data_IF_742889657550
#
_entry.id   IF_742889657550
#
_cell.length_a   1.000
_cell.length_b   1.000
_cell.length_c   1.000
_cell.angle_alpha   90.00
_cell.angle_beta   90.00
_cell.angle_gamma   90.00
#
_symmetry.space_group_name_H-M   'P 1'
#
loop_
_entity.id
_entity.type
_entity.pdbx_description
1 polymer ?
#
# COMPACT_ATOMS: atom_id res chain seq x y z
N UNK A 1 7.97 -5.25 -12.96
CA UNK A 1 7.00 -4.31 -12.13
C UNK A 1 8.57 -3.74 -11.19
N UNK A 2 7.58 -2.40 -10.63
CA UNK A 2 8.49 -1.19 -10.30
C UNK A 2 8.92 -1.50 -8.70
N UNK A 3 7.72 -1.95 -8.07
CA UNK A 3 7.58 -1.72 -6.12
C UNK A 3 7.52 -3.20 -5.89
N UNK A 4 7.49 -3.01 -4.42
CA UNK A 4 6.95 -4.61 -3.86
C UNK A 4 6.13 -4.03 -2.90
N UNK A 5 6.32 -2.95 -2.25
CA UNK A 5 5.45 -2.89 -0.88
C UNK A 5 3.99 -2.83 -1.31
N UNK A 6 3.02 -3.01 -0.72
CA UNK A 6 1.53 -2.78 -1.52
C UNK A 6 1.20 -1.47 -1.61
N UNK A 7 1.26 -0.23 -0.58
CA UNK A 7 1.45 1.02 -0.87
C UNK A 7 1.57 1.40 -2.05
N UNK A 8 2.95 1.41 -2.30
CA UNK A 8 3.78 1.66 -3.43
C UNK A 8 3.15 0.92 -4.48
N UNK A 9 3.04 -0.45 -4.58
CA UNK A 9 2.27 -0.89 -5.80
C UNK A 9 0.94 -0.42 -6.53
N UNK A 10 0.34 -0.02 -4.93
CA UNK A 10 -0.97 0.31 -5.17
C UNK A 10 -1.34 1.88 -5.86
N UNK A 11 -0.45 3.23 -5.75
CA UNK A 11 0.35 3.86 -5.93
C UNK A 11 0.64 3.75 -7.65
N UNK A 12 1.34 3.52 -7.85
CA UNK A 12 1.88 3.16 -9.24
C UNK A 12 3.61 3.67 -8.88
N UNK A 13 3.46 4.44 -7.39
CA UNK A 13 4.62 5.45 -6.99
C UNK A 13 4.85 5.23 -6.12
N UNK A 14 6.66 5.46 -5.67
CA UNK A 14 6.72 5.63 -4.70
C UNK A 14 6.76 6.26 -3.27
N UNK A 15 5.84 6.03 -2.11
CA UNK A 15 5.23 6.64 -1.48
C UNK A 15 5.93 6.22 -0.24
N UNK A 16 6.49 5.33 0.41
CA UNK A 16 7.52 5.00 1.36
C UNK A 16 8.55 4.43 0.87
N UNK A 17 9.92 4.58 1.11
CA UNK A 17 10.97 4.04 0.83
C UNK A 17 10.84 2.57 0.85
N UNK A 18 11.89 1.84 -0.14
CA UNK A 18 11.63 -0.21 0.26
C UNK A 18 12.87 -0.91 0.17
N UNK A 19 13.47 -0.71 1.50
CA UNK A 19 14.27 -1.74 1.79
C UNK A 19 14.70 -3.04 1.47
N UNK A 20 15.31 -3.61 0.66
CA UNK A 20 14.81 -5.27 0.61
C UNK A 20 16.48 -5.92 0.57
N UNK A 21 16.03 -7.10 1.15
CA UNK A 21 17.59 -7.66 1.38
C UNK A 21 18.34 -6.80 2.13
N UNK A 22 20.02 -7.25 1.20
CA UNK A 22 21.02 -6.35 2.01
C UNK A 22 20.91 -4.94 2.28
N UNK A 23 19.79 -4.32 1.33
CA UNK A 23 19.37 -2.44 1.59
C UNK A 23 18.92 -2.39 3.60
N UNK A 24 18.07 -3.45 3.74
CA UNK A 24 17.38 -3.51 5.07
C UNK A 24 18.29 -3.69 6.28
N UNK A 25 19.31 -2.45 6.14
CA UNK A 25 20.03 -2.20 7.21
C UNK A 25 19.91 -1.40 8.45
N UNK A 26 20.20 -1.38 9.47
CA UNK A 26 19.60 -0.17 10.81
C UNK A 26 20.23 1.48 10.26
N UNK A 27 21.07 1.07 9.62
CA UNK A 27 21.09 2.77 9.18
C UNK A 27 19.87 3.27 8.46
N UNK A 28 19.46 2.53 7.20
CA UNK A 28 18.49 2.80 6.43
C UNK A 28 17.07 2.95 7.04
N UNK A 29 16.82 1.63 7.53
CA UNK A 29 15.46 1.74 8.54
C UNK A 29 15.47 2.90 9.27
N UNK A 30 16.54 2.94 10.09
CA UNK A 30 16.38 3.99 11.46
C UNK A 30 16.19 5.16 10.78
N UNK A 31 16.87 6.25 9.55
CA UNK A 31 16.60 6.89 9.00
C UNK A 31 15.39 7.44 8.43
N UNK A 32 15.13 6.41 7.72
CA UNK A 32 13.25 6.65 7.04
C UNK A 32 12.56 6.43 8.24
N UNK A 33 12.49 5.65 9.45
CA UNK A 33 11.71 5.73 10.16
C UNK A 33 11.05 7.07 10.67
N UNK A 34 12.90 7.66 11.39
CA UNK A 34 13.06 8.93 11.99
C UNK A 34 12.28 9.78 11.08
N UNK A 35 12.55 10.18 10.00
CA UNK A 35 11.74 11.01 8.88
C UNK A 35 10.71 11.09 9.34
N UNK A 36 9.73 10.37 9.77
CA UNK A 36 7.98 10.07 9.61
C UNK A 36 7.56 10.70 10.99
N UNK A 37 8.93 10.65 12.21
CA UNK A 37 8.72 10.90 13.73
C UNK A 37 8.88 12.17 13.56
N UNK A 38 10.09 12.57 13.28
CA UNK A 38 10.53 14.17 13.34
C UNK A 38 10.16 15.16 12.12
N UNK A 39 9.22 14.63 11.39
CA UNK A 39 8.72 15.52 9.86
C UNK A 39 7.09 15.50 10.10
N UNK A 40 6.22 16.31 11.19
CA UNK A 40 4.54 16.16 10.90
C UNK A 40 4.19 16.35 9.42
N UNK A 41 4.68 16.97 8.82
CA UNK A 41 4.03 17.45 7.63
C UNK A 41 4.17 16.17 6.73
N UNK A 42 5.18 15.80 6.33
CA UNK A 42 5.69 14.35 5.70
C UNK A 42 4.81 13.52 6.00
N UNK A 43 4.56 13.08 7.73
CA UNK A 43 3.58 11.90 8.12
C UNK A 43 2.13 12.07 7.42
N UNK A 44 1.58 13.44 7.72
CA UNK A 44 0.20 13.85 7.34
C UNK A 44 -0.06 14.22 5.86
N UNK A 45 1.05 14.22 4.76
CA UNK A 45 0.66 13.94 3.72
C UNK A 45 0.39 12.35 3.24
N UNK A 46 1.43 11.36 4.26
CA UNK A 46 1.06 10.25 3.53
C UNK A 46 0.05 9.64 4.01
N UNK A 47 -0.30 9.81 5.44
CA UNK A 47 -1.11 9.31 6.22
C UNK A 47 -2.30 10.19 5.12
N UNK A 48 -2.43 11.15 4.66
CA UNK A 48 -3.53 11.28 3.72
C UNK A 48 -3.97 10.40 2.05
N UNK A 49 -2.60 10.10 1.67
CA UNK A 49 -2.33 9.04 0.42
C UNK A 49 -2.92 7.93 1.16
N UNK A 50 -2.46 6.91 2.12
CA UNK A 50 -3.17 6.20 2.59
C UNK A 50 -4.59 6.31 2.57
N UNK A 51 -5.29 7.31 3.04
CA UNK A 51 -6.58 6.99 3.81
C UNK A 51 -7.61 6.80 1.89
N UNK A 52 -6.80 7.44 1.17
CA UNK A 52 -7.63 7.90 -0.45
C UNK A 52 -7.21 6.36 -0.58
N UNK A 53 -6.02 5.43 -0.79
CA UNK A 53 -6.01 4.40 -1.34
C UNK A 53 -6.59 3.33 -0.63
N UNK A 54 -6.94 3.23 0.98
CA UNK A 54 -7.82 2.55 1.81
C UNK A 54 -9.10 3.05 1.47
N UNK A 55 -9.99 3.89 1.20
CA UNK A 55 -11.41 3.95 0.79
C UNK A 55 -11.27 3.49 -0.90
N UNK A 56 -10.40 3.67 -1.41
CA UNK A 56 -10.73 3.29 -3.04
C UNK A 56 -10.74 1.77 -3.06
N UNK A 57 -9.98 1.03 -2.14
CA UNK A 57 -10.05 -0.04 -2.20
C UNK A 57 -10.69 -0.89 -1.13
N UNK A 58 -11.73 -0.19 -0.24
CA UNK A 58 -12.69 -0.47 0.66
C UNK A 58 -14.45 -1.06 -0.40
N UNK A 59 -14.38 -2.05 -1.14
CA UNK A 59 -15.52 -1.96 -2.15
C UNK A 59 -15.89 -3.41 -1.82
N UNK A 60 -16.38 -3.87 -0.74
CA UNK A 60 -16.88 -5.33 -0.46
C UNK A 60 -16.17 -5.93 -1.04
N UNK A 61 -14.70 -6.35 -1.24
CA UNK A 61 -14.39 -7.38 -1.80
C UNK A 61 -14.74 -8.96 -1.17
N UNK A 62 -14.97 -9.54 -0.15
CA UNK A 62 -15.33 -10.32 -0.17
C UNK A 62 -16.95 -10.93 -1.12
N UNK A 63 -17.60 -9.52 -1.25
CA UNK A 63 -19.28 -9.87 -1.61
C UNK A 63 -19.16 -10.01 -3.15
N UNK A 64 -18.20 -9.21 -3.85
CA UNK A 64 -18.11 -9.39 -5.04
C UNK A 64 -17.20 -10.36 -5.46
N UNK A 65 -16.59 -10.83 -4.51
CA UNK A 65 -15.42 -12.30 -5.08
C UNK A 65 -16.79 -13.37 -5.27
N UNK A 66 -17.69 -13.73 -4.13
CA UNK A 66 -18.75 -14.23 -4.26
C UNK A 66 -19.73 -13.69 -5.21
N UNK A 67 -19.90 -13.01 -5.79
CA UNK A 67 -20.47 -12.76 -7.01
C UNK A 67 -20.06 -12.94 -7.83
N UNK A 68 -18.77 -12.68 -8.30
CA UNK A 68 -18.28 -13.40 -9.81
C UNK A 68 -18.01 -15.34 -9.70
N UNK A 69 -18.06 -15.48 -8.48
CA UNK A 69 -17.81 -17.18 -8.79
C UNK A 69 -19.25 -17.75 -9.00
N UNK A 70 -20.04 -16.86 -8.32
CA UNK A 70 -21.33 -17.41 -8.71
C UNK A 70 -21.99 -17.04 -10.48
N UNK A 71 -21.29 -16.13 -10.71
CA UNK A 71 -21.61 -15.42 -12.40
C UNK A 71 -20.73 -17.14 -13.02
N UNK A 72 -19.34 -17.26 -12.53
CA UNK A 72 -18.97 -18.44 -13.36
C UNK A 72 -19.55 -19.36 -13.12
N UNK A 73 -20.57 -20.15 -12.25
CA UNK A 73 -21.11 -21.16 -12.23
C UNK A 73 -22.56 -21.80 -12.77
N UNK A 74 -23.05 -20.27 -13.44
CA UNK A 74 -24.26 -20.10 -14.16
C UNK A 74 -24.34 -21.17 -15.73
N UNK A 75 -25.38 -21.93 -15.91
CA UNK A 75 -25.48 -22.99 -16.76
C UNK A 75 -25.53 -21.71 -17.80
N UNK A 76 -24.77 -21.39 -19.34
CA UNK A 76 -24.91 -20.78 -20.43
C UNK A 76 -26.33 -20.76 -21.41
#
# INVERSE_FOLDING_TARGET
MSHFALPNLLAGRELVPEFIQEAATVENLGSAVLRWLDEPLARDRLTAEFDALHRELRRDASRQAAEAIVELLRPR
#
